data_IF_559645772883
#
_entry.id   IF_559645772883
#
_cell.length_a   1.000
_cell.length_b   1.000
_cell.length_c   1.000
_cell.angle_alpha   90.00
_cell.angle_beta   90.00
_cell.angle_gamma   90.00
#
_symmetry.space_group_name_H-M   'P 1'
#
loop_
_entity.id
_entity.type
_entity.pdbx_description
1 polymer ?
#
# COMPACT_ATOMS: atom_id res chain seq x y z
N UNK A 1 19.92 2.02 -9.19
CA UNK A 1 20.78 0.91 -10.10
C UNK A 1 20.42 -0.61 -9.55
N UNK A 2 19.26 -1.15 -9.29
CA UNK A 2 18.91 -2.33 -9.46
C UNK A 2 17.30 -2.58 -9.70
N UNK A 3 17.25 -1.68 -10.66
CA UNK A 3 16.07 -2.00 -10.97
C UNK A 3 15.90 -2.37 -12.34
N UNK A 4 16.30 -2.31 -12.79
CA UNK A 4 17.22 -3.20 -14.68
C UNK A 4 16.90 -4.44 -13.84
N UNK A 5 17.23 -5.32 -12.50
CA UNK A 5 17.23 -6.52 -12.37
C UNK A 5 15.90 -7.00 -11.87
N UNK A 6 15.85 -6.10 -10.89
CA UNK A 6 14.22 -6.80 -10.09
C UNK A 6 13.20 -6.01 -10.56
N UNK A 7 12.81 -4.90 -11.88
CA UNK A 7 11.85 -4.22 -12.61
C UNK A 7 10.97 -5.40 -13.25
N UNK A 8 10.71 -6.10 -14.16
CA UNK A 8 10.54 -7.29 -14.17
C UNK A 8 9.53 -7.63 -13.60
N UNK A 9 10.51 -8.59 -12.40
CA UNK A 9 9.67 -9.37 -11.21
C UNK A 9 8.57 -8.90 -10.60
N UNK A 10 8.69 -7.11 -10.45
CA UNK A 10 8.12 -6.43 -9.26
C UNK A 10 7.02 -6.19 -10.21
N UNK A 11 7.29 -5.98 -11.65
CA UNK A 11 5.78 -5.44 -12.74
C UNK A 11 4.83 -6.75 -12.23
N UNK A 12 5.43 -7.92 -13.01
CA UNK A 12 4.92 -8.97 -13.40
C UNK A 12 4.32 -9.48 -12.08
N UNK A 13 4.68 -9.07 -10.78
CA UNK A 13 3.91 -9.87 -9.40
C UNK A 13 2.42 -8.86 -9.33
N UNK A 14 3.13 -7.24 -9.63
CA UNK A 14 1.67 -6.49 -9.50
C UNK A 14 0.95 -7.09 -10.26
N UNK A 15 1.07 -7.03 -11.44
CA UNK A 15 -0.17 -7.05 -12.48
C UNK A 15 -0.87 -8.26 -12.28
N UNK A 16 -0.01 -9.47 -11.76
CA UNK A 16 -0.83 -10.89 -11.31
C UNK A 16 -1.74 -10.51 -10.50
N UNK A 17 -1.42 -9.67 -9.38
CA UNK A 17 -2.47 -9.25 -8.54
C UNK A 17 -3.70 -8.61 -8.94
N UNK A 18 -3.54 -6.98 -9.74
CA UNK A 18 -4.09 -6.58 -10.28
C UNK A 18 -5.06 -7.04 -11.08
N UNK A 19 -4.95 -8.44 -11.77
CA UNK A 19 -5.02 -8.88 -12.70
C UNK A 19 -6.60 -10.52 -12.30
N UNK A 20 -6.13 -10.41 -11.00
CA UNK A 20 -6.82 -11.22 -10.02
C UNK A 20 -6.43 -12.49 -10.75
N UNK A 21 -5.21 -12.87 -11.00
CA UNK A 21 -4.52 -14.25 -10.97
C UNK A 21 -3.52 -14.57 -9.83
N UNK A 22 -3.82 -13.95 -8.87
CA UNK A 22 -2.46 -14.04 -7.99
C UNK A 22 -3.31 -13.34 -6.36
N UNK A 23 -3.25 -13.82 -5.67
CA UNK A 23 -3.70 -13.12 -4.33
C UNK A 23 -2.52 -12.52 -3.44
N UNK A 24 -2.93 -11.00 -2.88
CA UNK A 24 -2.31 -10.65 -2.35
C UNK A 24 -1.79 -10.48 -0.72
N UNK A 25 -2.42 -11.70 -0.47
CA UNK A 25 -2.50 -12.36 1.09
C UNK A 25 -0.96 -13.11 1.98
N UNK A 26 -0.07 -12.98 0.87
CA UNK A 26 0.81 -13.07 1.24
C UNK A 26 1.87 -12.22 1.68
N UNK A 27 1.65 -10.40 1.16
CA UNK A 27 2.19 -9.50 1.59
C UNK A 27 1.16 -8.19 1.91
N UNK A 28 0.34 -8.51 2.52
CA UNK A 28 -0.55 -7.40 2.91
C UNK A 28 -0.34 -7.41 4.57
N UNK A 29 1.04 -8.33 4.95
CA UNK A 29 1.13 -8.30 6.31
C UNK A 29 1.72 -6.61 6.43
N UNK A 30 1.29 -6.27 7.49
CA UNK A 30 1.53 -4.58 8.24
C UNK A 30 1.93 -4.48 9.50
N UNK A 31 3.35 -3.96 9.53
CA UNK A 31 3.74 -3.35 10.60
C UNK A 31 3.22 -2.51 11.01
N UNK A 32 3.05 -1.97 12.62
CA UNK A 32 2.19 -1.39 13.16
C UNK A 32 3.58 -0.47 13.91
N UNK A 33 3.91 1.12 13.59
CA UNK A 33 4.91 1.45 14.10
C UNK A 33 4.02 2.46 14.80
N UNK A 34 4.46 3.08 15.88
CA UNK A 34 4.30 3.95 17.32
C UNK A 34 5.59 5.18 16.88
N UNK A 35 4.92 6.33 16.36
CA UNK A 35 5.97 7.76 16.03
C UNK A 35 5.88 8.82 17.45
N UNK A 36 5.90 8.87 18.34
CA UNK A 36 6.50 9.96 19.44
C UNK A 36 5.63 11.28 18.53
N UNK A 37 4.48 12.08 18.87
CA UNK A 37 4.42 13.30 18.89
C UNK A 37 4.88 14.41 19.56
N UNK A 38 5.05 14.21 21.22
CA UNK A 38 6.27 14.82 21.99
C UNK A 38 7.01 14.20 22.78
N UNK A 39 7.79 15.20 23.53
CA UNK A 39 8.72 14.49 23.96
C UNK A 39 8.37 13.38 25.05
N UNK A 40 9.32 12.83 25.66
CA UNK A 40 8.45 11.48 26.88
C UNK A 40 6.66 11.41 27.04
N UNK A 41 6.71 10.91 25.38
CA UNK A 41 5.14 10.08 25.85
C UNK A 41 4.78 9.38 27.22
N UNK A 42 4.02 9.35 28.23
CA UNK A 42 3.46 8.52 28.24
C UNK A 42 1.79 8.03 28.31
N UNK A 43 0.95 8.70 27.06
CA UNK A 43 -0.23 8.11 26.63
C UNK A 43 -0.23 7.84 25.40
N UNK A 44 -0.82 6.69 24.81
CA UNK A 44 -1.18 6.13 23.75
C UNK A 44 -1.80 7.21 22.73
N UNK A 45 -2.67 8.06 22.57
CA UNK A 45 -2.67 9.07 22.11
C UNK A 45 -2.10 10.10 21.82
N UNK A 46 -0.71 10.52 22.55
CA UNK A 46 0.29 10.92 21.94
C UNK A 46 1.38 10.47 20.85
N UNK A 47 1.47 9.01 20.58
CA UNK A 47 1.57 8.50 19.68
C UNK A 47 0.53 8.90 18.09
N UNK A 48 1.30 8.60 16.97
CA UNK A 48 1.22 8.48 15.68
C UNK A 48 1.26 7.08 15.15
N UNK A 49 0.87 6.43 14.85
CA UNK A 49 0.97 5.14 14.07
C UNK A 49 0.76 5.54 13.05
N UNK A 50 1.54 4.57 12.62
CA UNK A 50 1.92 4.09 11.18
C UNK A 50 2.06 2.86 10.72
N UNK A 51 1.31 2.51 9.88
CA UNK A 51 1.41 0.94 9.16
C UNK A 51 2.15 1.33 7.63
N UNK A 52 3.40 0.23 8.13
CA UNK A 52 4.31 0.09 7.33
C UNK A 52 4.00 -1.39 6.53
N UNK A 53 3.63 -1.08 5.57
CA UNK A 53 2.98 -2.49 4.45
C UNK A 53 4.13 -2.63 3.65
N UNK A 54 4.02 -4.38 2.63
CA UNK A 54 5.10 -4.45 1.94
C UNK A 54 5.21 -2.97 0.18
N UNK A 55 5.91 -3.04 0.27
CA UNK A 55 5.94 -2.00 -1.40
C UNK A 55 5.32 -2.76 -2.74
N UNK A 56 5.35 -4.40 -2.63
CA UNK A 56 4.88 -4.60 -3.82
C UNK A 56 2.88 -4.95 -3.62
N UNK A 57 2.51 -4.77 -2.46
CA UNK A 57 1.40 -4.14 -1.67
C UNK A 57 0.69 -3.09 -2.19
N UNK A 58 2.05 -1.98 -1.72
CA UNK A 58 1.49 -0.55 -2.30
C UNK A 58 1.55 -0.25 -3.70
N UNK A 59 2.38 -0.79 -4.27
CA UNK A 59 2.08 -1.00 -5.70
C UNK A 59 0.82 -1.10 -6.22
N UNK A 60 0.54 -2.01 -5.67
CA UNK A 60 -0.45 -2.63 -6.46
C UNK A 60 -2.13 -2.14 -6.29
N UNK A 61 -1.82 -1.73 -4.73
CA UNK A 61 -3.28 -0.60 -3.79
C UNK A 61 -3.25 0.32 -4.83
N UNK A 62 -2.09 1.56 -5.28
CA UNK A 62 -2.39 2.06 -5.97
C UNK A 62 -2.46 1.97 -7.34
N UNK A 63 -2.32 1.13 -8.24
CA UNK A 63 -2.98 0.50 -9.33
C UNK A 63 -4.18 0.67 -9.35
N UNK A 64 -4.94 -0.20 -8.84
CA UNK A 64 -6.20 -0.06 -8.46
C UNK A 64 -6.92 0.90 -7.97
N UNK A 65 -6.20 1.97 -7.03
CA UNK A 65 -7.20 3.06 -6.65
C UNK A 65 -6.81 4.40 -7.84
N UNK A 66 -5.52 4.10 -8.60
CA UNK A 66 -5.76 4.67 -10.10
C UNK A 66 -6.70 5.13 -10.89
N UNK A 67 -7.01 3.20 -11.14
CA UNK A 67 -7.99 2.84 -11.41
C UNK A 67 -9.63 3.28 -11.29
N UNK A 68 -9.99 3.35 -10.32
CA UNK A 68 -11.09 3.67 -9.79
C UNK A 68 -11.62 5.42 -9.50
N UNK A 69 -9.60 5.81 -9.85
CA UNK A 69 -10.09 7.68 -9.59
C UNK A 69 -11.17 7.76 -10.82
N UNK A 70 -10.89 7.20 -11.85
CA UNK A 70 -11.04 7.32 -12.89
C UNK A 70 -13.24 7.57 -13.55
N UNK A 71 -13.57 6.27 -12.32
CA UNK A 71 -15.03 5.81 -12.61
C UNK A 71 -15.44 6.25 -11.34
N UNK A 72 -14.43 6.59 -9.86
CA UNK A 72 -15.60 7.10 -8.96
C UNK A 72 -16.24 8.66 -9.27
N UNK A 73 -16.03 9.61 -9.88
CA UNK A 73 -16.47 10.93 -10.41
C UNK A 73 -17.93 10.34 -10.78
N UNK A 74 -18.54 9.54 -11.65
CA UNK A 74 -19.26 8.86 -12.30
C UNK A 74 -20.22 8.40 -11.39
N UNK A 75 -19.51 7.78 -10.68
CA UNK A 75 -20.49 6.89 -9.21
C UNK A 75 -21.14 7.64 -8.29
N UNK A 76 -20.15 8.66 -8.10
CA UNK A 76 -20.94 9.55 -6.31
C UNK A 76 -21.05 10.43 -6.62
N UNK A 77 -21.88 11.19 -8.21
CA UNK A 77 -22.36 11.99 -8.42
C UNK A 77 -24.05 11.90 -8.16
N UNK A 78 -24.53 12.56 -7.10
CA UNK A 78 -25.44 12.52 -6.16
C UNK A 78 -25.46 13.28 -4.97
#
# INVERSE_FOLDING_TARGET
HHWDTCGGDVTSAVLRIVEGTESAECINDTILVLIPKVKNPTLLSQFRPISLCNVLYKIASKVIANGLKLVLPEVISE
#
